data_IF_624818501130
#
_entry.id   IF_624818501130
#
_cell.length_a   1.000
_cell.length_b   1.000
_cell.length_c   1.000
_cell.angle_alpha   90.00
_cell.angle_beta   90.00
_cell.angle_gamma   90.00
#
_symmetry.space_group_name_H-M   'P 1'
#
loop_
_entity.id
_entity.type
_entity.pdbx_description
1 polymer ?
#
# COMPACT_ATOMS: atom_id res chain seq x y z
N UNK A 1 -16.94 -22.00 -15.82
CA UNK A 1 -17.54 -20.86 -17.08
C UNK A 1 -18.70 -19.68 -17.26
N UNK A 2 -19.40 -19.51 -15.91
CA UNK A 2 -19.94 -18.15 -16.53
C UNK A 2 -18.71 -16.77 -15.79
N UNK A 3 -17.96 -17.13 -15.10
CA UNK A 3 -17.27 -16.47 -14.76
C UNK A 3 -16.38 -15.69 -16.03
N UNK A 4 -16.42 -16.15 -16.47
CA UNK A 4 -15.27 -15.57 -17.69
C UNK A 4 -16.44 -14.93 -19.09
N UNK A 5 -17.35 -15.66 -19.19
CA UNK A 5 -18.14 -15.17 -20.08
C UNK A 5 -18.98 -13.77 -20.05
N UNK A 6 -18.53 -12.80 -19.41
CA UNK A 6 -18.68 -11.28 -19.28
C UNK A 6 -20.35 -11.16 -18.37
N UNK A 7 -20.94 -12.49 -17.79
CA UNK A 7 -22.84 -12.48 -17.25
C UNK A 7 -21.95 -11.64 -16.56
N UNK A 8 -20.89 -11.59 -15.64
CA UNK A 8 -20.48 -10.56 -14.21
C UNK A 8 -19.67 -9.38 -14.43
N UNK A 9 -20.02 -8.48 -14.36
CA UNK A 9 -19.64 -7.19 -14.76
C UNK A 9 -18.82 -6.91 -13.65
N UNK A 10 -19.09 -7.42 -12.21
CA UNK A 10 -18.80 -6.94 -10.96
C UNK A 10 -17.46 -7.49 -10.55
N UNK A 11 -16.86 -8.79 -11.52
CA UNK A 11 -16.00 -9.62 -11.42
C UNK A 11 -14.93 -9.21 -12.06
N UNK A 12 -14.76 -8.67 -13.41
CA UNK A 12 -14.19 -7.60 -14.12
C UNK A 12 -13.34 -6.08 -13.68
N UNK A 13 -14.84 -5.77 -13.02
CA UNK A 13 -14.49 -4.59 -12.34
C UNK A 13 -14.03 -4.87 -10.88
N UNK A 14 -13.99 -5.65 -9.95
CA UNK A 14 -13.24 -5.45 -8.58
C UNK A 14 -11.55 -6.10 -9.21
N UNK A 15 -11.34 -6.52 -10.24
CA UNK A 15 -10.36 -7.16 -10.46
C UNK A 15 -9.27 -5.68 -11.07
N UNK A 16 -10.13 -5.05 -11.92
CA UNK A 16 -9.53 -3.70 -12.21
C UNK A 16 -8.92 -2.86 -11.02
N UNK A 17 -10.12 -2.86 -9.78
CA UNK A 17 -9.73 -1.47 -9.38
C UNK A 17 -8.42 -2.19 -8.29
N UNK A 18 -8.69 -3.33 -7.57
CA UNK A 18 -7.60 -3.88 -7.29
C UNK A 18 -6.29 -3.93 -7.90
N UNK A 19 -6.16 -4.03 -9.02
CA UNK A 19 -5.05 -3.92 -9.57
C UNK A 19 -4.70 -2.28 -9.82
N UNK A 20 -5.07 -1.03 -9.95
CA UNK A 20 -5.54 0.00 -9.92
C UNK A 20 -4.68 0.58 -8.58
N UNK A 21 -5.22 -0.03 -7.65
CA UNK A 21 -4.75 -0.05 -6.32
C UNK A 21 -3.52 -0.42 -6.07
N UNK A 22 -2.89 -1.58 -6.24
CA UNK A 22 -1.80 -1.94 -5.96
C UNK A 22 -0.71 -1.31 -6.99
N UNK A 23 -1.22 -1.22 -8.17
CA UNK A 23 -0.29 -0.13 -8.85
C UNK A 23 0.29 1.05 -8.70
N UNK A 24 -0.96 1.60 -7.93
CA UNK A 24 -0.64 2.97 -6.54
C UNK A 24 0.11 3.44 -5.25
N UNK A 25 -0.38 1.79 -4.61
CA UNK A 25 -0.04 1.81 -3.31
C UNK A 25 0.96 1.09 -3.27
N UNK A 26 1.66 0.34 -3.62
CA UNK A 26 2.70 -0.82 -3.36
C UNK A 26 4.20 0.23 -3.83
N UNK A 27 3.95 0.95 -4.82
CA UNK A 27 5.13 1.79 -5.20
C UNK A 27 5.51 3.33 -4.24
N UNK A 28 4.09 3.71 -4.45
CA UNK A 28 4.37 4.70 -3.03
C UNK A 28 4.61 4.35 -1.98
N UNK A 29 4.07 3.17 -1.27
CA UNK A 29 4.58 2.79 0.00
C UNK A 29 6.11 2.36 -0.19
N UNK A 30 6.45 1.94 -0.84
CA UNK A 30 7.85 1.46 -0.42
C UNK A 30 9.02 2.45 -0.75
N UNK A 31 8.15 3.82 -1.87
CA UNK A 31 9.34 5.14 -1.97
C UNK A 31 9.18 5.89 -0.45
N UNK A 32 8.20 5.94 -0.06
CA UNK A 32 7.80 6.52 1.26
C UNK A 32 8.40 5.86 2.34
N UNK A 33 8.38 4.73 2.57
CA UNK A 33 8.89 3.77 3.51
C UNK A 33 10.49 3.92 3.46
N UNK A 34 11.20 3.79 2.48
CA UNK A 34 12.42 3.76 2.11
C UNK A 34 13.24 5.15 2.17
N UNK A 35 12.75 5.98 1.73
CA UNK A 35 12.94 7.33 1.98
C UNK A 35 12.72 7.93 3.24
N UNK A 36 11.50 7.55 4.80
CA UNK A 36 11.70 7.81 5.77
C UNK A 36 12.92 6.62 6.62
N UNK A 37 13.16 5.56 6.14
CA UNK A 37 13.94 4.82 6.96
C UNK A 37 15.60 5.13 6.40
N UNK A 38 15.67 6.21 5.02
CA UNK A 38 16.97 6.85 4.93
C UNK A 38 17.46 7.69 5.67
N UNK A 39 16.19 8.79 6.27
CA UNK A 39 16.44 9.48 6.90
C UNK A 39 16.70 9.01 8.11
N UNK A 40 16.36 7.89 8.80
CA UNK A 40 16.19 7.65 9.62
C UNK A 40 17.46 6.97 10.19
N UNK A 41 18.62 6.48 9.25
CA UNK A 41 19.42 5.97 9.29
C UNK A 41 20.66 6.70 9.05
N UNK A 42 20.55 8.18 9.01
CA UNK A 42 21.22 9.07 9.44
C UNK A 42 21.40 9.03 10.76
N UNK A 43 22.86 10.16 11.57
CA UNK A 43 22.75 10.54 12.51
C UNK A 43 22.51 11.78 13.12
N UNK A 44 20.73 11.54 13.19
CA UNK A 44 19.80 12.79 13.65
C UNK A 44 19.66 11.93 15.52
N UNK A 45 19.14 13.61 16.41
CA UNK A 45 19.11 13.34 17.59
C UNK A 45 17.77 12.65 17.70
N UNK A 46 17.69 11.77 18.48
CA UNK A 46 16.00 11.41 18.57
C UNK A 46 15.59 10.25 18.14
N UNK A 47 16.49 9.14 16.97
CA UNK A 47 16.28 8.56 16.27
C UNK A 47 15.16 6.71 16.41
N UNK A 48 15.14 7.04 18.21
CA UNK A 48 14.32 6.01 18.87
C UNK A 48 12.62 6.70 18.31
N UNK A 49 12.54 7.74 19.25
CA UNK A 49 11.71 8.45 18.88
C UNK A 49 10.65 8.85 17.70
N UNK A 50 11.55 8.63 16.65
CA UNK A 50 11.00 9.16 15.51
C UNK A 50 10.62 7.42 15.03
N UNK A 51 11.00 6.26 14.76
CA UNK A 51 11.06 5.17 14.54
C UNK A 51 9.80 4.35 15.28
N UNK A 52 9.65 4.82 16.95
CA UNK A 52 8.28 4.81 17.36
C UNK A 52 7.24 5.46 16.88
N UNK A 53 7.11 6.84 16.48
CA UNK A 53 6.22 7.44 15.70
C UNK A 53 5.66 7.05 14.58
N UNK A 54 6.60 6.31 13.26
CA UNK A 54 6.66 6.27 12.22
C UNK A 54 6.19 4.91 12.38
N UNK A 55 6.38 3.90 13.79
CA UNK A 55 5.80 2.49 13.59
C UNK A 55 4.54 2.32 14.33
N UNK A 56 3.97 3.23 15.29
CA UNK A 56 2.66 3.00 16.44
C UNK A 56 1.37 2.85 15.35
N UNK A 57 1.58 3.73 13.94
CA UNK A 57 0.05 3.14 13.64
C UNK A 57 -0.03 1.75 13.04
N UNK A 58 0.89 0.86 12.70
CA UNK A 58 1.27 0.08 12.20
C UNK A 58 0.41 -1.37 13.51
N UNK A 59 0.36 -0.56 14.67
CA UNK A 59 0.44 -1.35 16.05
C UNK A 59 -1.61 -1.44 16.43
N UNK A 60 -2.06 -0.35 15.53
CA UNK A 60 -3.44 0.62 15.78
C UNK A 60 -4.29 -1.13 14.88
N UNK A 61 -5.23 -1.73 15.56
CA UNK A 61 -5.94 -2.06 14.95
C UNK A 61 -6.92 -2.01 13.60
N UNK A 62 -6.88 -2.63 12.38
CA UNK A 62 -7.73 -2.13 11.35
C UNK A 62 -8.58 -1.78 11.32
N UNK A 63 -9.76 -2.29 11.95
CA UNK A 63 -10.78 -1.63 12.05
C UNK A 63 -11.05 -0.64 12.97
N UNK A 64 -10.40 -0.06 13.80
CA UNK A 64 -10.29 1.32 15.02
C UNK A 64 -9.50 2.11 13.86
N UNK A 65 -8.39 2.06 13.13
CA UNK A 65 -7.57 3.12 11.98
C UNK A 65 -9.02 3.37 10.95
N UNK A 66 -9.88 2.17 10.76
CA UNK A 66 -10.59 2.78 9.24
C UNK A 66 -11.93 3.45 10.38
N UNK A 67 -12.28 3.04 11.60
CA UNK A 67 -12.83 4.45 11.80
C UNK A 67 -12.97 5.76 12.37
N UNK A 68 -11.05 5.97 12.46
CA UNK A 68 -10.71 7.08 12.75
C UNK A 68 -10.11 8.02 11.25
N UNK A 69 -10.14 7.30 10.14
CA UNK A 69 -9.82 8.20 8.64
C UNK A 69 -10.78 8.50 8.42
N UNK A 70 -12.21 7.60 8.59
CA UNK A 70 -13.64 7.34 8.36
C UNK A 70 -14.03 8.87 9.00
N UNK A 71 -13.88 9.27 10.19
CA UNK A 71 -14.16 10.38 10.55
C UNK A 71 -13.74 12.00 9.88
N UNK A 72 -12.27 11.67 10.24
CA UNK A 72 -11.33 12.61 9.62
C UNK A 72 -11.52 12.91 7.49
N UNK A 73 -12.17 11.85 6.93
CA UNK A 73 -12.52 12.01 6.03
C UNK A 73 -13.89 12.28 5.44
N UNK A 74 -14.58 12.18 6.60
CA UNK A 74 -15.73 12.80 6.40
C UNK A 74 -16.28 14.14 5.59
N UNK A 75 -16.65 14.35 4.28
CA UNK A 75 -16.90 15.71 3.75
C UNK A 75 -17.42 16.80 4.33
N UNK A 76 -18.67 16.26 5.42
CA UNK A 76 -18.88 17.10 5.79
C UNK A 76 -18.56 18.01 7.21
N UNK A 77 -18.10 16.69 7.94
CA UNK A 77 -18.12 17.37 9.30
C UNK A 77 -16.45 17.06 9.44
N UNK A 78 -15.89 16.27 8.64
CA UNK A 78 -14.51 15.89 8.72
C UNK A 78 -13.47 16.79 8.49
N UNK A 79 -11.93 16.84 9.74
CA UNK A 79 -10.96 17.09 9.88
C UNK A 79 -10.26 17.84 8.57
N UNK A 80 -10.15 16.25 7.63
CA UNK A 80 -9.47 17.17 6.72
C UNK A 80 -10.22 18.54 5.14
N UNK A 81 -11.44 18.31 5.63
CA UNK A 81 -12.07 19.60 4.97
C UNK A 81 -11.92 20.89 5.64
N UNK A 82 -12.18 20.76 6.74
CA UNK A 82 -12.34 21.95 7.59
C UNK A 82 -10.50 22.34 6.98
N UNK A 83 -9.57 21.96 7.26
CA UNK A 83 -8.58 22.58 7.21
C UNK A 83 -8.53 23.06 6.05
N UNK A 84 -8.65 21.93 4.90
CA UNK A 84 -8.57 22.77 3.44
C UNK A 84 -9.73 23.96 3.31
N UNK A 85 -10.26 24.30 4.11
CA UNK A 85 -11.30 25.18 4.26
C UNK A 85 -10.67 26.78 4.67
N UNK A 86 -9.89 26.28 5.84
CA UNK A 86 -9.71 26.88 6.62
C UNK A 86 -8.25 27.66 5.32
N UNK A 87 -7.36 27.13 4.52
CA UNK A 87 -6.23 27.22 3.46
C UNK A 87 -7.07 27.84 2.23
N UNK A 88 -8.38 27.84 2.11
CA UNK A 88 -9.23 28.14 1.45
C UNK A 88 -8.15 27.66 -0.43
N UNK A 89 -8.53 26.19 -0.05
CA UNK A 89 -8.40 25.47 -0.78
C UNK A 89 -10.02 24.36 -0.92
N UNK A 90 -9.98 24.20 -2.18
CA UNK A 90 -11.21 23.21 -2.68
C UNK A 90 -11.45 21.67 -2.32
N UNK A 91 -12.55 21.34 -1.37
CA UNK A 91 -12.87 20.53 -0.79
C UNK A 91 -12.81 19.30 -1.65
N UNK A 92 -12.70 18.38 -0.60
CA UNK A 92 -12.65 17.04 -1.55
C UNK A 92 -13.69 16.16 -0.98
N UNK A 93 -14.10 15.14 -1.87
CA UNK A 93 -15.17 13.84 -1.81
C UNK A 93 -14.49 13.09 -0.87
N UNK A 94 -13.39 12.62 -1.01
CA UNK A 94 -12.65 11.55 -0.07
C UNK A 94 -12.89 10.22 -0.40
N UNK A 95 -13.37 9.50 0.50
CA UNK A 95 -13.83 8.30 0.66
C UNK A 95 -15.18 7.79 -0.32
N UNK A 96 -16.23 9.43 -0.53
CA UNK A 96 -17.55 9.36 -1.34
C UNK A 96 -17.12 9.78 -2.82
N UNK A 97 -16.41 10.15 -3.36
CA UNK A 97 -16.33 10.30 -4.32
C UNK A 97 -15.47 9.03 -5.37
N UNK A 98 -16.23 8.66 -6.28
CA UNK A 98 -15.54 7.73 -7.40
C UNK A 98 -14.32 7.88 -7.80
N UNK A 99 -13.47 8.74 -7.76
CA UNK A 99 -12.31 9.56 -8.40
C UNK A 99 -11.25 9.51 -7.34
N UNK A 100 -11.85 9.42 -5.73
CA UNK A 100 -11.18 10.16 -4.84
C UNK A 100 -11.02 8.92 -4.09
N UNK A 101 -11.37 8.25 -4.08
CA UNK A 101 -11.80 7.00 -3.26
C UNK A 101 -10.42 6.05 -3.22
N UNK A 102 -9.71 5.45 -4.53
CA UNK A 102 -8.58 5.30 -4.40
C UNK A 102 -7.53 5.78 -3.92
N UNK A 103 -6.94 7.46 -4.31
CA UNK A 103 -6.11 8.36 -4.10
C UNK A 103 -6.28 8.28 -2.53
N UNK A 104 -7.22 8.53 -1.84
CA UNK A 104 -7.53 8.80 -0.57
C UNK A 104 -7.53 7.10 0.68
N UNK A 105 -7.63 5.57 -0.27
CA UNK A 105 -6.95 4.43 0.57
C UNK A 105 -5.52 4.58 0.24
N UNK A 106 -4.69 4.86 -0.90
CA UNK A 106 -3.59 4.95 -1.18
C UNK A 106 -3.07 5.18 0.16
N UNK A 107 -3.26 6.84 0.11
CA UNK A 107 -2.85 7.50 1.42
C UNK A 107 -3.25 7.17 2.60
N UNK A 108 -4.03 6.34 3.06
CA UNK A 108 -4.53 5.93 4.37
C UNK A 108 -3.28 4.63 4.54
N UNK A 109 -2.83 3.88 3.03
CA UNK A 109 -2.13 2.75 3.47
C UNK A 109 -0.74 3.66 3.87
N UNK A 110 -0.35 4.36 3.04
CA UNK A 110 1.20 5.43 3.69
C UNK A 110 1.06 5.58 5.13
N UNK A 111 0.26 5.69 6.06
CA UNK A 111 0.33 5.80 7.38
C UNK A 111 0.40 4.67 7.86
N UNK A 112 0.27 3.33 7.47
CA UNK A 112 0.90 2.26 8.25
C UNK A 112 2.19 1.57 7.05
N UNK A 113 2.58 2.32 6.84
CA UNK A 113 3.94 1.84 6.38
C UNK A 113 5.26 1.52 7.22
N UNK A 114 4.68 1.54 8.85
CA UNK A 114 6.36 1.64 9.64
C UNK A 114 6.82 0.57 9.49
N UNK A 115 6.14 -0.71 9.42
CA UNK A 115 6.95 -2.09 9.25
C UNK A 115 7.97 -2.20 7.98
N UNK A 116 7.46 -1.87 6.74
CA UNK A 116 8.41 -1.88 5.72
C UNK A 116 9.51 -0.82 5.77
N UNK A 117 8.63 0.15 6.91
CA UNK A 117 9.84 0.89 7.04
C UNK A 117 10.94 0.27 7.95
N UNK A 118 10.69 0.03 9.20
CA UNK A 118 11.92 -0.86 9.69
C UNK A 118 12.53 -1.82 8.81
N UNK A 119 12.35 -2.57 8.03
CA UNK A 119 12.86 -3.65 7.25
C UNK A 119 13.77 -2.82 6.22
N UNK A 120 13.58 -1.75 5.91
CA UNK A 120 14.16 -0.91 5.08
C UNK A 120 15.74 -0.75 6.11
N UNK A 121 15.07 0.13 7.05
CA UNK A 121 16.13 0.51 7.76
C UNK A 121 16.94 -0.55 8.58
N UNK A 122 16.69 -1.80 8.45
CA UNK A 122 17.65 -2.95 8.83
C UNK A 122 18.40 -3.46 7.79
N UNK A 123 17.84 -3.41 6.57
CA UNK A 123 18.65 -3.64 5.03
C UNK A 123 19.62 -2.27 4.89
N UNK A 124 19.15 -0.80 5.13
CA UNK A 124 20.25 0.23 4.93
C UNK A 124 21.77 -0.35 6.12
N UNK A 125 21.00 -0.55 7.36
CA UNK A 125 22.36 -0.93 8.39
C UNK A 125 23.43 -1.87 7.78
N UNK A 126 23.00 -2.91 7.31
CA UNK A 126 23.51 -3.99 6.56
C UNK A 126 24.45 -3.52 5.39
N UNK A 127 24.02 -2.39 4.97
CA UNK A 127 25.36 -2.29 3.73
C UNK A 127 27.10 -1.65 4.18
N UNK A 128 27.39 -2.33 3.87
CA UNK A 128 29.31 -2.33 4.27
C UNK A 128 29.65 -0.83 4.21
N UNK A 129 30.07 -0.15 5.47
CA UNK A 129 30.72 1.01 5.51
C UNK A 129 31.65 1.21 4.68
N UNK A 130 32.95 0.50 4.45
CA UNK A 130 33.98 0.17 3.38
C UNK A 130 33.79 1.03 2.08
N UNK A 131 32.14 0.34 1.44
CA UNK A 131 31.35 0.85 0.10
C UNK A 131 31.15 2.23 -0.05
N UNK A 132 30.73 2.86 1.23
CA UNK A 132 30.17 4.02 1.04
C UNK A 132 31.81 5.42 1.18
N UNK A 133 32.58 4.57 1.91
CA UNK A 133 33.96 5.36 2.21
C UNK A 133 34.62 5.32 0.44
N UNK A 134 34.55 4.20 -0.04
CA UNK A 134 35.40 3.91 -1.08
C UNK A 134 35.10 4.85 -2.16
N UNK A 135 33.84 4.99 -2.59
CA UNK A 135 32.62 5.93 -3.18
C UNK A 135 32.89 7.47 -2.67
N UNK A 136 32.81 7.84 -1.39
CA UNK A 136 33.35 8.97 -0.95
C UNK A 136 35.07 9.51 -1.33
N UNK A 137 35.89 8.25 -1.45
CA UNK A 137 36.97 8.60 -1.49
C UNK A 137 37.34 9.28 -3.42
N UNK A 138 36.51 8.72 -4.18
CA UNK A 138 36.09 8.82 -5.78
C UNK A 138 35.41 9.97 -5.57
N UNK A 139 35.27 10.62 -4.83
CA UNK A 139 34.43 12.30 -4.92
C UNK A 139 33.11 12.18 -4.88
N UNK A 140 32.67 10.89 -5.02
CA UNK A 140 31.08 10.62 -5.19
C UNK A 140 30.34 11.39 -3.82
N UNK A 141 28.99 12.06 -4.46
CA UNK A 141 28.83 12.69 -3.21
C UNK A 141 27.03 11.50 -2.86
N UNK A 142 26.50 12.07 -2.30
CA UNK A 142 25.39 11.38 -1.35
C UNK A 142 24.34 10.52 -2.54
N UNK A 143 24.04 11.14 -3.83
CA UNK A 143 23.36 10.43 -4.92
C UNK A 143 24.53 9.63 -5.17
N UNK A 144 25.65 9.38 -5.37
CA UNK A 144 26.46 8.51 -6.22
C UNK A 144 26.10 7.10 -5.26
N UNK A 145 26.52 7.50 -3.41
CA UNK A 145 26.69 6.53 -2.25
C UNK A 145 25.07 5.69 -2.98
N UNK A 146 23.95 6.21 -2.90
CA UNK A 146 22.64 6.06 -3.24
C UNK A 146 22.34 5.33 -3.86
N UNK A 147 22.85 5.56 -5.21
CA UNK A 147 22.48 4.62 -6.82
C UNK A 147 23.32 3.61 -7.00
N UNK A 148 24.66 3.44 -6.67
CA UNK A 148 25.47 2.84 -6.74
C UNK A 148 25.73 1.85 -6.00
N UNK A 149 25.58 1.84 -4.56
CA UNK A 149 25.99 1.08 -3.31
C UNK A 149 24.85 0.93 -3.10
N UNK A 150 24.17 1.62 -1.96
CA UNK A 150 22.80 1.51 -1.36
C UNK A 150 21.67 1.07 -1.89
N UNK A 151 20.93 1.34 -3.27
CA UNK A 151 20.15 0.52 -3.70
C UNK A 151 20.65 -0.79 -3.96
N UNK A 152 21.58 -0.81 -4.81
CA UNK A 152 22.23 -2.45 -5.28
C UNK A 152 22.22 -3.61 -4.40
N UNK A 153 22.96 -2.80 -3.21
CA UNK A 153 23.34 -3.65 -2.20
C UNK A 153 21.43 -3.87 -1.05
N UNK A 154 20.94 -3.16 -1.29
CA UNK A 154 19.17 -3.35 -1.07
C UNK A 154 18.13 -4.20 -2.00
N UNK A 155 19.00 -4.12 -3.08
CA UNK A 155 17.72 -5.05 -3.93
C UNK A 155 17.22 -6.03 -3.43
N UNK A 156 17.69 -7.18 -2.66
CA UNK A 156 17.02 -8.03 -2.05
C UNK A 156 15.78 -7.68 -1.25
N UNK A 157 16.04 -6.97 -0.06
CA UNK A 157 15.18 -6.16 0.22
C UNK A 157 13.90 -5.52 0.17
N UNK A 158 14.72 -4.48 -0.65
CA UNK A 158 13.48 -4.31 -1.81
C UNK A 158 12.74 -5.21 -2.70
N UNK A 159 13.14 -6.33 -3.39
CA UNK A 159 12.30 -7.37 -3.58
C UNK A 159 11.69 -7.94 -2.78
N UNK A 160 11.73 -8.48 -1.69
CA UNK A 160 10.96 -8.77 -0.30
C UNK A 160 9.90 -8.04 -0.38
N UNK A 161 9.83 -6.79 -0.19
CA UNK A 161 8.86 -5.65 0.20
C UNK A 161 8.03 -5.33 -0.90
N UNK A 162 8.58 -5.36 -2.57
CA UNK A 162 7.68 -5.33 -3.37
C UNK A 162 6.56 -6.25 -3.37
N UNK A 163 6.87 -8.01 -3.10
CA UNK A 163 6.31 -9.41 -3.35
C UNK A 163 6.01 -9.24 -2.29
N UNK A 164 6.21 -8.50 -0.89
CA UNK A 164 4.97 -8.92 0.03
C UNK A 164 3.86 -7.23 0.17
N UNK A 165 4.03 -6.34 -0.76
CA UNK A 165 3.21 -5.33 -0.93
C UNK A 165 2.28 -5.64 -2.05
N UNK A 166 2.48 -6.58 -2.84
CA UNK A 166 1.85 -6.93 -3.90
C UNK A 166 1.01 -7.97 -3.38
N UNK A 167 1.10 -8.83 -2.65
CA UNK A 167 0.54 -10.29 -1.68
C UNK A 167 -0.72 -9.78 -1.75
N UNK A 168 -0.39 -8.26 -0.45
CA UNK A 168 -0.92 -8.05 0.66
C UNK A 168 -2.11 -6.84 0.38
N UNK A 169 -1.68 -5.95 -0.70
CA UNK A 169 -2.55 -5.28 -1.76
C UNK A 169 -3.75 -5.59 -2.44
N UNK A 170 -3.70 -7.07 -3.14
CA UNK A 170 -4.24 -7.68 -3.89
C UNK A 170 -5.28 -8.74 -2.16
N UNK A 171 -5.08 -8.73 -1.49
CA UNK A 171 -5.84 -9.00 -0.26
C UNK A 171 -6.80 -8.13 0.59
N UNK A 172 -6.72 -6.70 0.02
CA UNK A 172 -7.07 -5.84 0.83
C UNK A 172 -8.55 -6.22 0.84
N UNK A 173 -9.02 -6.05 2.00
CA UNK A 173 -10.54 -6.29 2.16
C UNK A 173 -11.15 -5.04 3.50
N UNK A 174 -10.04 -5.20 4.59
CA UNK A 174 -11.18 -4.62 5.87
C UNK A 174 -11.37 -3.35 5.32
N UNK A 175 -10.55 -2.72 4.85
CA UNK A 175 -10.70 -0.93 3.96
C UNK A 175 -11.87 -1.24 3.58
N UNK A 176 -12.29 -1.80 2.21
CA UNK A 176 -13.48 -1.32 1.60
C UNK A 176 -14.60 -1.96 2.10
N UNK A 177 -14.61 -3.24 3.21
CA UNK A 177 -15.67 -3.59 4.11
C UNK A 177 -16.52 -2.60 5.08
N UNK A 178 -15.45 -2.41 5.98
CA UNK A 178 -15.36 -1.23 7.09
C UNK A 178 -15.59 -0.11 6.12
N UNK A 179 -15.17 0.99 5.75
CA UNK A 179 -15.08 1.85 5.18
C UNK A 179 -15.66 2.33 3.85
N UNK A 180 -15.91 1.57 3.11
CA UNK A 180 -16.68 2.00 1.95
C UNK A 180 -17.80 1.15 1.27
N UNK A 181 -17.98 0.40 1.62
CA UNK A 181 -18.65 -0.68 1.50
C UNK A 181 -18.84 -0.85 -0.17
N UNK A 182 -17.39 -1.05 -0.73
CA UNK A 182 -17.28 -0.88 -2.42
C UNK A 182 -17.71 -0.13 -2.89
N UNK A 183 -18.48 1.49 -2.53
CA UNK A 183 -18.35 2.35 -2.56
C UNK A 183 -18.03 3.28 -3.26
N UNK A 184 -18.13 4.18 -3.91
CA UNK A 184 -18.92 4.82 -4.38
C UNK A 184 -19.58 3.87 -6.28
N UNK A 185 -20.55 3.82 -6.46
CA UNK A 185 -20.65 3.30 -7.54
C UNK A 185 -19.46 1.95 -7.70
N UNK A 186 -19.60 0.83 -6.59
CA UNK A 186 -17.99 -0.37 -6.71
C UNK A 186 -16.93 0.31 -7.57
N UNK A 187 -16.37 1.69 -7.26
CA UNK A 187 -15.07 2.30 -7.22
C UNK A 187 -14.04 1.75 -6.01
N UNK A 188 -14.45 1.26 -5.44
CA UNK A 188 -14.12 0.72 -4.27
C UNK A 188 -13.93 -1.02 -3.76
N UNK A 189 -14.70 -1.24 -4.71
CA UNK A 189 -14.77 -2.69 -4.57
C UNK A 189 -13.84 -3.67 -5.06
N UNK A 190 -12.91 -4.13 -4.02
CA UNK A 190 -11.85 -4.69 -4.32
C UNK A 190 -12.31 -6.18 -4.54
N UNK A 191 -11.46 -7.11 -5.17
CA UNK A 191 -11.71 -8.22 -5.80
C UNK A 191 -11.73 -9.27 -4.03
N UNK A 192 -11.19 -8.96 -3.31
CA UNK A 192 -11.51 -10.07 -1.97
C UNK A 192 -12.85 -9.57 -1.16
N UNK A 193 -13.28 -8.62 -1.46
CA UNK A 193 -14.43 -8.09 -0.93
C UNK A 193 -15.73 -8.84 -1.88
N UNK A 194 -15.17 -8.53 -3.34
CA UNK A 194 -16.46 -9.28 -3.74
C UNK A 194 -16.35 -10.97 -3.76
N UNK A 195 -15.32 -11.15 -3.62
CA UNK A 195 -15.56 -12.39 -3.04
C UNK A 195 -16.26 -12.95 -2.09
N UNK A 196 -15.92 -12.32 -1.24
CA UNK A 196 -16.88 -12.13 0.48
C UNK A 196 -18.44 -12.18 0.30
N UNK A 197 -18.81 -10.78 -0.82
CA UNK A 197 -19.92 -10.54 -1.09
C UNK A 197 -20.61 -12.09 -1.65
N UNK A 198 -20.08 -12.66 -2.95
CA UNK A 198 -20.02 -13.93 -3.39
C UNK A 198 -20.67 -15.04 -2.03
N UNK A 199 -19.42 -15.48 -1.56
CA UNK A 199 -19.66 -16.44 -0.36
C UNK A 199 -20.49 -15.85 0.32
N UNK A 200 -20.43 -14.88 0.96
CA UNK A 200 -21.77 -14.87 2.31
C UNK A 200 -22.37 -14.26 1.93
N UNK A 201 -22.86 -12.88 1.30
CA UNK A 201 -23.86 -12.44 0.97
C UNK A 201 -25.08 -12.86 -0.37
N UNK A 202 -24.16 -13.31 -1.15
CA UNK A 202 -25.09 -13.99 -1.88
C UNK A 202 -24.98 -15.72 -2.11
N UNK A 203 -24.66 -16.25 -0.71
CA UNK A 203 -24.81 -17.51 -0.67
C UNK A 203 -23.88 -18.35 -1.81
N UNK A 204 -23.60 -18.44 -2.79
CA UNK A 204 -23.11 -18.87 -3.87
C UNK A 204 -21.74 -19.50 -3.61
N UNK A 205 -21.39 -20.00 -2.70
CA UNK A 205 -19.84 -20.64 -2.24
C UNK A 205 -19.09 -20.91 -3.57
N UNK A 206 -20.10 -21.56 -4.50
CA UNK A 206 -18.83 -22.13 -5.69
C UNK A 206 -18.40 -21.45 -6.47
N UNK A 207 -18.75 -20.46 -6.56
CA UNK A 207 -18.49 -19.17 -7.32
C UNK A 207 -17.37 -17.91 -6.75
N UNK A 208 -17.55 -18.21 -5.15
CA UNK A 208 -15.90 -18.19 -4.03
C UNK A 208 -15.18 -18.67 -4.22
N UNK A 209 -14.96 -19.88 -4.41
CA UNK A 209 -13.97 -20.65 -4.87
C UNK A 209 -13.18 -20.38 -5.68
N UNK A 210 -14.11 -20.51 -7.05
CA UNK A 210 -13.47 -20.28 -8.14
C UNK A 210 -12.86 -19.06 -8.17
N UNK A 211 -13.43 -17.82 -7.85
CA UNK A 211 -13.01 -16.55 -7.24
C UNK A 211 -11.59 -16.15 -6.43
N UNK A 212 -11.32 -17.68 -5.95
CA UNK A 212 -10.55 -17.47 -4.77
C UNK A 212 -8.80 -18.16 -5.24
N UNK A 213 -9.65 -19.13 -6.87
CA UNK A 213 -8.32 -19.76 -7.54
C UNK A 213 -8.12 -19.13 -8.10
N UNK A 214 -8.60 -18.00 -8.99
CA UNK A 214 -8.05 -17.31 -10.05
C UNK A 214 -7.15 -16.32 -9.32
N UNK A 215 -7.48 -15.99 -7.88
CA UNK A 215 -6.95 -14.78 -7.42
C UNK A 215 -5.41 -15.10 -6.79
N UNK A 216 -5.31 -16.59 -6.56
CA UNK A 216 -4.22 -17.51 -6.00
C UNK A 216 -3.48 -17.45 -7.34
N UNK A 217 -4.19 -17.50 -8.20
CA UNK A 217 -3.38 -17.94 -9.63
C UNK A 217 -2.57 -16.67 -10.07
N UNK A 218 -3.41 -15.51 -10.07
CA UNK A 218 -2.67 -13.97 -10.20
C UNK A 218 -1.45 -13.84 -9.26
N UNK A 219 -1.92 -13.69 -8.40
CA UNK A 219 -0.72 -13.79 -7.10
C UNK A 219 0.60 -14.64 -7.75
N UNK A 220 -0.20 -15.97 -7.83
CA UNK A 220 1.62 -16.75 -8.00
C UNK A 220 2.11 -16.80 -9.61
N UNK A 221 1.58 -16.11 -11.01
CA UNK A 221 2.10 -15.48 -11.75
C UNK A 221 2.92 -14.33 -11.62
N UNK A 222 2.29 -13.06 -11.06
CA UNK A 222 3.61 -12.16 -10.61
C UNK A 222 4.36 -12.24 -9.99
N UNK A 223 3.93 -13.07 -9.10
CA UNK A 223 4.99 -13.10 -8.05
C UNK A 223 6.17 -14.11 -8.81
N UNK A 224 5.85 -14.69 -9.66
CA UNK A 224 6.55 -15.86 -10.61
C UNK A 224 7.41 -14.36 -11.64
N UNK A 225 6.92 -13.77 -12.27
CA UNK A 225 7.11 -12.54 -12.84
C UNK A 225 8.22 -11.66 -11.96
N UNK A 226 8.08 -11.44 -11.16
CA UNK A 226 9.32 -10.53 -10.38
C UNK A 226 10.69 -10.99 -10.23
N UNK A 227 9.88 -12.78 -9.92
CA UNK A 227 11.48 -13.63 -9.04
C UNK A 227 12.17 -13.93 -10.59
N UNK A 228 11.80 -13.75 -11.84
CA UNK A 228 12.53 -13.90 -12.97
C UNK A 228 13.26 -12.92 -12.85
N UNK A 229 12.64 -11.47 -12.60
CA UNK A 229 13.38 -10.25 -13.26
C UNK A 229 14.45 -9.88 -11.76
N UNK A 230 14.36 -10.12 -10.81
CA UNK A 230 15.23 -9.98 -9.92
C UNK A 230 16.53 -10.71 -10.00
#
# INVERSE_FOLDING_TARGET
>A
KNLFSGSDPYFYKSLLVTVIYVALSVPTAIIFSFFIAMLLNTNVKGKGFFRTIFYLPTVVPIVAMAAIWMWIFNPDMGLANNILKAMHLPVSTWLSGESSVIPTLVFINLWTTGSTMVIFLAGMQDVPRQLLEAVEIDGGGFWAKLLHVTIPMMTPTIFYNVVMGIINGFQIFTQSYVMTQGGPNNSSLFYVYYLYREAFEFGRMGNACAVAWVLFLIIMVLTAVIFKFS
#
